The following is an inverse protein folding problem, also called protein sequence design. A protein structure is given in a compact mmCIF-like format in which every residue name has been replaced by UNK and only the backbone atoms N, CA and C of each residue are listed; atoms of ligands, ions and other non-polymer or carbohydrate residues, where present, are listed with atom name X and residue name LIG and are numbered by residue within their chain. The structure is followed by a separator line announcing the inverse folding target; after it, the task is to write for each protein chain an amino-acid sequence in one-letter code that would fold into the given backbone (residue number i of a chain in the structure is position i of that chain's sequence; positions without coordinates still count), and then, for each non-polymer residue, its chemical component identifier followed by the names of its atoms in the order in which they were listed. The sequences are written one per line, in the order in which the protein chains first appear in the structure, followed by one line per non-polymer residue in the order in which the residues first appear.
data_IF_605251446420
#
_entry.id   IF_605251446420
#
_cell.length_a   1.000
_cell.length_b   1.000
_cell.length_c   1.000
_cell.angle_alpha   90.00
_cell.angle_beta   90.00
_cell.angle_gamma   90.00
#
_symmetry.space_group_name_H-M   'P 1'
#
loop_
_entity.id
_entity.type
_entity.pdbx_description
1 polymer ?
#
# COMPACT_ATOMS: atom_id res chain seq x y z
N UNK A 1 -7.09 22.53 0.86
CA UNK A 1 -6.04 22.31 -0.13
C UNK A 1 -5.52 20.69 0.55
N UNK A 2 -5.95 19.82 0.81
CA UNK A 2 -5.38 18.32 1.51
C UNK A 2 -3.95 18.17 0.74
N UNK A 3 -3.22 18.22 1.74
CA UNK A 3 -1.39 17.76 1.24
C UNK A 3 -1.36 16.28 1.65
N UNK A 4 -0.16 15.64 1.19
CA UNK A 4 0.33 14.26 1.61
C UNK A 4 0.94 14.78 2.78
N UNK A 5 0.93 14.11 3.44
CA UNK A 5 1.90 13.83 4.74
C UNK A 5 2.93 13.23 4.92
N UNK A 6 4.46 14.27 5.28
CA UNK A 6 5.42 14.11 4.86
C UNK A 6 5.98 14.00 5.66
N UNK A 7 6.54 12.48 6.02
CA UNK A 7 7.65 12.14 7.34
C UNK A 7 9.32 11.69 7.21
N UNK A 8 9.87 11.75 8.05
CA UNK A 8 11.17 11.59 8.13
C UNK A 8 11.69 10.84 7.37
N UNK A 9 11.35 9.55 8.05
CA UNK A 9 11.62 8.13 7.50
C UNK A 9 10.45 7.36 6.95
N UNK A 10 11.44 6.00 6.22
CA UNK A 10 10.07 5.11 6.15
C UNK A 10 9.29 4.61 7.24
N UNK A 11 10.07 3.95 8.10
CA UNK A 11 9.40 3.79 9.17
C UNK A 11 7.87 4.34 9.88
N UNK A 12 8.62 5.93 10.01
CA UNK A 12 7.26 6.29 10.61
C UNK A 12 6.26 6.62 9.48
N UNK A 13 6.48 6.66 8.06
CA UNK A 13 5.54 6.88 7.28
C UNK A 13 4.83 5.42 7.06
N UNK A 14 5.60 4.44 7.25
CA UNK A 14 5.24 3.18 7.33
C UNK A 14 3.85 2.74 8.63
N UNK A 15 4.27 3.16 9.91
CA UNK A 15 3.62 3.10 11.39
C UNK A 15 2.53 3.82 10.84
N UNK A 16 2.40 5.06 10.33
CA UNK A 16 1.53 5.80 10.47
C UNK A 16 0.14 5.30 9.02
N UNK A 17 0.67 4.85 7.98
CA UNK A 17 0.07 4.50 7.04
C UNK A 17 -0.52 3.30 7.09
N UNK A 18 0.10 1.78 8.11
CA UNK A 18 0.19 0.83 8.33
C UNK A 18 -1.02 1.11 9.35
N UNK A 19 -0.98 1.73 10.34
CA UNK A 19 -2.00 1.87 11.50
C UNK A 19 -3.29 2.62 11.05
N UNK A 20 -3.62 3.14 10.14
CA UNK A 20 -4.58 3.82 8.95
C UNK A 20 -4.89 2.94 8.54
N UNK A 21 -4.52 2.18 7.44
CA UNK A 21 -5.46 1.48 6.39
C UNK A 21 -5.62 -0.12 6.82
N UNK A 22 -5.35 -0.27 8.09
CA UNK A 22 -5.40 -1.80 8.88
C UNK A 22 -7.03 -1.77 9.77
N UNK A 23 -7.54 -0.59 10.11
CA UNK A 23 -8.32 0.20 10.19
C UNK A 23 -9.70 -0.80 9.60
N UNK A 24 -10.64 -1.50 9.57
CA UNK A 24 -11.83 -1.83 8.92
C UNK A 24 -12.28 -0.94 8.17
N UNK A 25 -12.89 0.20 8.74
CA UNK A 25 -13.73 1.31 8.51
C UNK A 25 -12.99 2.39 7.20
N UNK A 26 -11.61 1.85 7.47
CA UNK A 26 -10.48 2.62 5.75
C UNK A 26 -10.18 1.11 4.97
N UNK A 27 -11.05 0.56 4.53
CA UNK A 27 -11.14 -0.65 3.88
C UNK A 27 -11.83 -0.32 2.57
N UNK A 28 -11.31 -0.26 1.31
CA UNK A 28 -12.08 0.23 0.08
C UNK A 28 -12.55 -0.85 -0.77
N UNK A 29 -14.16 -1.19 -0.81
CA UNK A 29 -14.30 -1.53 -2.12
C UNK A 29 -13.75 -2.06 -3.43
N UNK A 30 -13.97 -3.14 -3.86
CA UNK A 30 -12.93 -3.43 -5.46
C UNK A 30 -13.40 -2.75 -6.19
N UNK A 31 -15.14 -2.84 -6.10
CA UNK A 31 -16.16 -2.59 -7.12
C UNK A 31 -15.69 -1.21 -8.25
N UNK A 32 -14.83 -0.19 -7.62
CA UNK A 32 -14.09 0.58 -8.96
C UNK A 32 -13.08 0.56 -9.42
N UNK A 33 -12.15 -0.39 -8.94
CA UNK A 33 -11.02 -0.51 -10.04
C UNK A 33 -10.95 -0.89 -11.18
N UNK A 34 -11.83 -1.85 -11.77
CA UNK A 34 -12.21 -2.55 -12.91
C UNK A 34 -12.13 -1.64 -13.80
N UNK A 35 -13.34 -0.36 -13.38
CA UNK A 35 -14.02 0.43 -13.71
C UNK A 35 -13.44 1.51 -14.52
N UNK A 36 -12.47 2.36 -13.45
CA UNK A 36 -11.45 3.14 -13.87
C UNK A 36 -10.19 3.10 -13.02
N UNK A 37 -9.27 2.81 -13.69
CA UNK A 37 -7.57 2.95 -13.36
C UNK A 37 -6.86 4.12 -12.63
N UNK A 38 -7.66 5.08 -13.29
CA UNK A 38 -7.53 6.26 -11.51
C UNK A 38 -8.28 6.07 -10.84
N UNK A 39 -9.34 5.07 -10.18
CA UNK A 39 -9.62 4.63 -9.15
C UNK A 39 -8.94 4.18 -8.03
N UNK A 40 -7.82 4.30 -8.54
CA UNK A 40 -6.60 3.95 -7.38
C UNK A 40 -6.43 4.89 -6.09
N UNK A 41 -6.22 4.37 -4.86
CA UNK A 41 -6.31 5.84 -3.86
C UNK A 41 -4.75 6.88 -4.06
N UNK A 42 -4.21 6.45 -5.03
CA UNK A 42 -3.02 7.27 -5.26
C UNK A 42 -3.08 9.03 -5.68
N UNK A 43 -4.41 9.30 -5.69
CA UNK A 43 -5.41 10.62 -5.95
C UNK A 43 -6.06 10.73 -4.34
N UNK A 44 -6.17 9.90 -3.30
CA UNK A 44 -6.71 10.51 -2.06
C UNK A 44 -5.45 10.20 -1.16
N UNK A 45 -5.33 11.47 -0.55
CA UNK A 45 -3.67 11.70 0.35
C UNK A 45 -4.17 11.09 1.39
N UNK A 46 -4.77 10.37 2.00
CA UNK A 46 -5.30 9.99 3.28
C UNK A 46 -4.33 8.86 3.00
N UNK A 47 -4.45 7.91 1.72
CA UNK A 47 -3.78 6.85 1.86
C UNK A 47 -2.52 6.92 1.08
N UNK A 48 -1.79 7.93 1.29
CA UNK A 48 -0.55 8.70 0.76
C UNK A 48 0.27 9.15 2.00
N UNK A 49 1.61 8.93 1.73
CA UNK A 49 2.99 9.38 2.30
C UNK A 49 3.93 9.43 1.81
N UNK A 50 4.60 10.57 2.00
CA UNK A 50 5.90 11.12 1.29
C UNK A 50 7.23 11.26 2.06
N UNK A 51 8.45 10.19 1.68
CA UNK A 51 9.44 10.70 2.38
C UNK A 51 10.32 11.16 1.60
N UNK A 52 10.90 12.51 1.93
CA UNK A 52 11.84 12.87 0.65
C UNK A 52 11.23 12.90 -1.30
N UNK A 53 11.57 11.75 -1.67
CA UNK A 53 11.75 12.00 -2.92
C UNK A 53 10.14 10.56 -3.05
N UNK A 54 10.60 9.64 -2.38
CA UNK A 54 9.22 8.43 -2.23
C UNK A 54 8.31 8.89 -1.72
N UNK A 55 7.31 8.39 -2.93
CA UNK A 55 5.79 8.67 -2.70
C UNK A 55 5.04 7.06 -2.31
N UNK A 56 4.49 6.78 -1.07
CA UNK A 56 4.14 5.92 -0.98
C UNK A 56 2.68 5.94 -1.13
N UNK A 57 1.79 4.65 -1.14
CA UNK A 57 0.39 4.73 -1.01
C UNK A 57 0.20 3.27 -0.93
N UNK A 58 -0.84 2.95 0.02
CA UNK A 58 -1.12 1.94 0.83
C UNK A 58 -2.83 1.84 0.74
N UNK A 59 -3.46 0.55 0.99
CA UNK A 59 -4.96 0.29 0.71
C UNK A 59 -4.79 -1.31 1.06
N UNK A 60 -5.89 -1.15 1.99
CA UNK A 60 -6.94 -3.01 2.01
C UNK A 60 -8.14 -2.90 0.87
N UNK A 61 -7.84 -3.70 0.04
CA UNK A 61 -9.36 -3.89 -1.04
C UNK A 61 -10.24 -4.94 -0.45
N UNK A 62 -11.21 -4.51 -0.66
CA UNK A 62 -12.22 -5.98 -0.63
C UNK A 62 -12.92 -6.15 -2.04
N UNK A 63 -12.82 -6.81 -1.74
CA UNK A 63 -13.63 -7.78 -3.04
C UNK A 63 -15.31 -8.26 -3.02
N UNK A 64 -16.01 -8.23 -4.25
CA UNK A 64 -17.43 -8.98 -3.98
C UNK A 64 -17.37 -10.13 -3.32
N UNK A 65 -16.62 -10.79 -3.31
CA UNK A 65 -16.08 -11.97 -3.05
C UNK A 65 -15.97 -12.43 -1.53
N UNK A 66 -15.75 -11.46 -0.61
CA UNK A 66 -14.87 -11.06 0.35
C UNK A 66 -13.92 -11.35 0.75
N UNK A 67 -12.76 -11.15 -0.29
CA UNK A 67 -11.40 -11.61 -0.21
C UNK A 67 -11.01 -10.15 -0.17
N UNK A 68 -9.61 -10.25 0.38
CA UNK A 68 -9.49 -8.96 1.48
C UNK A 68 -7.82 -9.01 0.56
N UNK A 69 -7.26 -7.98 -0.01
CA UNK A 69 -6.37 -7.60 -0.63
C UNK A 69 -5.37 -6.15 0.06
N UNK A 70 -3.75 -6.54 0.89
CA UNK A 70 -3.10 -5.84 0.75
C UNK A 70 -2.61 -5.02 -0.05
N UNK A 71 -3.00 -3.80 -0.62
CA UNK A 71 -2.04 -3.18 -2.09
C UNK A 71 -1.49 -1.81 -1.05
N UNK A 72 0.22 -2.25 -1.53
CA UNK A 72 1.03 -1.28 -1.58
C UNK A 72 1.75 -0.36 -2.59
N UNK A 73 2.16 0.35 -2.94
CA UNK A 73 2.85 1.40 -3.99
C UNK A 73 3.69 2.09 -4.22
N UNK A 74 4.56 2.03 -4.62
CA UNK A 74 5.91 3.18 -4.47
C UNK A 74 6.13 3.80 -5.39
N UNK A 75 6.34 5.26 -5.51
CA UNK A 75 6.53 5.83 -6.87
C UNK A 75 7.94 7.01 -6.33
N UNK A 76 8.88 6.88 -6.96
CA UNK A 76 10.21 8.06 -6.75
C UNK A 76 10.78 8.01 -8.28
N UNK A 77 11.75 9.25 -8.66
CA UNK A 77 12.26 9.38 -9.81
C UNK A 77 13.74 8.06 -9.65
N UNK A 78 13.45 7.52 -10.96
CA UNK A 78 14.49 6.08 -11.20
C UNK A 78 14.33 5.10 -10.07
N UNK A 79 12.86 5.00 -9.48
CA UNK A 79 12.60 3.37 -9.01
C UNK A 79 12.84 2.78 -9.65
N UNK A 80 12.96 1.34 -9.44
CA UNK A 80 12.98 0.36 -10.20
C UNK A 80 12.16 -1.29 -9.19
N UNK A 81 12.08 -1.83 -9.75
CA UNK A 81 10.84 -2.61 -8.76
C UNK A 81 11.84 -3.67 -7.72
N UNK A 82 12.94 -3.97 -7.98
CA UNK A 82 13.93 -4.51 -6.68
C UNK A 82 13.91 -3.63 -5.91
N UNK A 83 14.89 -1.98 -6.13
CA UNK A 83 14.55 -1.37 -5.08
C UNK A 83 13.58 -1.29 -4.78
N UNK A 84 12.30 -1.03 -5.19
CA UNK A 84 10.55 -0.75 -4.39
C UNK A 84 10.52 -2.29 -3.73
N UNK A 85 10.92 -3.30 -4.10
CA UNK A 85 10.71 -4.66 -3.25
C UNK A 85 11.50 -4.70 -1.80
N UNK A 86 13.06 -3.58 -1.75
CA UNK A 86 13.72 -3.63 -0.85
C UNK A 86 12.67 -2.38 0.67
N UNK A 87 12.23 -1.45 -0.09
CA UNK A 87 11.20 -0.52 1.04
C UNK A 87 9.90 -1.07 1.23
N UNK A 88 9.40 -2.05 0.04
CA UNK A 88 8.24 -3.30 0.80
C UNK A 88 8.87 -3.80 2.01
N UNK A 89 9.94 -4.46 1.97
CA UNK A 89 10.66 -5.36 3.27
C UNK A 89 10.63 -3.67 4.68
N UNK A 90 11.07 -3.20 4.01
CA UNK A 90 11.50 -1.77 5.25
C UNK A 90 9.75 -1.59 5.98
N UNK A 91 8.94 -1.07 4.87
CA UNK A 91 7.41 -0.54 5.34
C UNK A 91 6.90 -1.44 6.26
N UNK A 92 6.97 -3.21 5.89
CA UNK A 92 6.35 -4.15 6.53
C UNK A 92 6.76 -4.58 7.56
N UNK A 93 8.17 -4.20 7.71
CA UNK A 93 9.28 -5.01 8.62
C UNK A 93 8.26 -4.94 10.28
N UNK A 94 8.03 -3.66 10.94
CA UNK A 94 7.21 -3.60 11.80
C UNK A 94 6.09 -4.60 12.22
N UNK A 95 5.30 -4.36 11.26
CA UNK A 95 3.94 -4.48 11.36
C UNK A 95 3.09 -5.62 11.13
N UNK A 96 3.95 -5.90 9.63
CA UNK A 96 3.47 -7.11 8.70
C UNK A 96 4.43 -7.83 8.32
N UNK A 97 5.58 -8.47 9.48
CA UNK A 97 6.70 -9.16 8.66
C UNK A 97 6.12 -10.13 7.49
N UNK A 98 7.00 -10.07 6.90
CA UNK A 98 6.85 -10.83 5.61
C UNK A 98 7.03 -12.35 6.01
N UNK A 99 5.97 -12.90 5.90
CA UNK A 99 5.81 -14.31 6.24
C UNK A 99 6.15 -15.31 5.22
N UNK A 100 7.60 -16.30 5.70
CA UNK A 100 7.75 -17.29 4.49
C UNK A 100 6.73 -17.93 3.02
N UNK A 101 6.94 -17.88 1.81
CA UNK A 101 5.92 -18.37 0.92
C UNK A 101 5.22 -17.22 0.39
N UNK A 102 5.07 -15.82 1.19
CA UNK A 102 4.22 -15.00 0.50
C UNK A 102 4.32 -14.25 -0.46
N UNK A 103 3.07 -14.87 -1.25
CA UNK A 103 4.02 -14.46 -3.24
C UNK A 103 3.21 -12.79 -3.11
N UNK A 104 4.16 -12.40 -3.45
CA UNK A 104 3.46 -10.53 -4.21
C UNK A 104 2.96 -10.82 -5.98
N UNK A 105 2.28 -10.23 -6.40
CA UNK A 105 2.00 -9.57 -7.38
C UNK A 105 2.45 -8.59 -7.46
N UNK A 106 3.32 -8.14 -8.27
CA UNK A 106 4.04 -7.10 -8.64
C UNK A 106 3.43 -6.81 -10.51
N UNK A 107 3.30 -5.09 -10.55
CA UNK A 107 2.88 -3.93 -11.42
C UNK A 107 3.33 -3.04 -12.02
N UNK A 108 3.58 -2.43 -12.69
CA UNK A 108 4.22 -0.76 -13.09
C UNK A 108 3.53 -0.56 -13.80
N UNK A 109 2.60 1.03 -13.58
CA UNK A 109 1.33 1.37 -14.12
C UNK A 109 2.43 2.47 -15.19
N UNK A 110 1.50 3.04 -16.09
CA UNK A 110 1.97 3.83 -17.04
C UNK A 110 2.79 5.20 -16.46
N UNK A 111 2.16 5.47 -15.28
CA UNK A 111 2.63 6.67 -13.95
C UNK A 111 3.61 6.19 -13.30
N UNK A 112 4.60 5.57 -13.48
CA UNK A 112 5.78 4.83 -12.87
C UNK A 112 5.40 4.11 -11.25
N UNK A 113 4.38 4.48 -11.06
CA UNK A 113 4.27 3.35 -9.63
C UNK A 113 4.52 1.85 -9.55
N UNK A 114 5.20 1.71 -9.25
CA UNK A 114 5.72 0.10 -8.69
C UNK A 114 4.11 -0.54 -7.42
N UNK A 115 3.61 -1.67 -8.24
CA UNK A 115 2.36 -1.67 -7.13
C UNK A 115 3.39 -2.93 -6.64
N UNK A 116 2.44 -3.60 -5.30
CA UNK A 116 2.52 -5.08 -4.65
C UNK A 116 1.33 -5.54 -3.85
N UNK A 117 1.23 -5.98 -4.80
CA UNK A 117 -0.53 -6.95 -3.79
C UNK A 117 -0.39 -8.18 -3.45
N UNK A 118 -0.77 -8.61 -2.44
CA UNK A 118 -0.70 -9.87 -2.15
C UNK A 118 -2.44 -10.36 -0.88
N UNK A 119 -2.68 -11.10 -1.07
CA UNK A 119 -3.81 -11.48 -0.34
C UNK A 119 -3.58 -11.26 1.17
N UNK A 120 -4.66 -10.10 2.09
CA UNK A 120 -4.36 -9.94 3.17
C UNK A 120 -5.46 -11.18 4.55
N UNK A 121 -4.41 -11.68 5.00
CA UNK A 121 -4.55 -12.56 5.89
C UNK A 121 -4.65 -11.64 7.43
N UNK A 122 -5.23 -11.40 8.43
CA UNK A 122 -5.18 -10.96 9.38
C UNK A 122 -4.34 -11.93 10.40
N UNK A 123 -3.45 -11.60 10.96
CA UNK A 123 -3.23 -12.74 11.75
C UNK A 123 -3.62 -13.29 13.46
N UNK A 124 -4.32 -12.48 13.72
CA UNK A 124 -5.67 -13.21 14.73
C UNK A 124 -6.94 -12.32 13.96
N UNK A 125 -8.17 -13.40 14.29
CA UNK A 125 -9.25 -12.55 14.26
C UNK A 125 -9.29 -12.22 15.85
N UNK A 126 -9.62 -10.85 16.15
CA UNK A 126 -9.79 -10.55 17.29
C UNK A 126 -11.21 -10.86 17.44
N UNK A 127 -11.84 -11.75 18.17
CA UNK A 127 -13.07 -12.42 18.47
C UNK A 127 -13.83 -10.90 19.21
#
# INVERSE_FOLDING_TARGET
MLSIQEHATTEEASSDLLDFILQPSNWLAVIRRETDPAAWPGQNTLYQRRVGALRICASVDVSDGLEVSLHIAFRAPGLTPVKAADHLESFLKQRLPLTPNSEWQVEVDERRWIHFSRRYAASHLTA
#
